data_IF_467698458110
#
_entry.id   IF_467698458110
#
_cell.length_a   1.000
_cell.length_b   1.000
_cell.length_c   1.000
_cell.angle_alpha   90.00
_cell.angle_beta   90.00
_cell.angle_gamma   90.00
#
_symmetry.space_group_name_H-M   'P 1'
#
loop_
_entity.id
_entity.type
_entity.pdbx_description
1 polymer ?
#
# COMPACT_ATOMS: atom_id res chain seq x y z
N UNK A 1 -17.09 11.72 2.56
CA UNK A 1 -16.35 12.19 1.15
C UNK A 1 -15.28 10.71 1.09
N UNK A 2 -14.90 9.86 0.07
CA UNK A 2 -14.09 8.89 -0.07
C UNK A 2 -13.04 9.36 -0.55
N UNK A 3 -12.10 10.39 -0.26
CA UNK A 3 -11.09 11.16 -1.04
C UNK A 3 -9.82 10.71 -0.96
N UNK A 4 -9.02 9.37 -1.05
CA UNK A 4 -7.70 9.22 -0.80
C UNK A 4 -7.16 8.72 -1.50
N UNK A 5 -7.65 7.76 -2.31
CA UNK A 5 -6.85 6.52 -3.38
C UNK A 5 -6.68 7.50 -4.46
N UNK A 6 -5.57 7.52 -5.08
CA UNK A 6 -5.09 8.24 -6.19
C UNK A 6 -5.23 9.88 -6.58
N UNK A 7 -5.43 10.68 -5.85
CA UNK A 7 -6.30 12.07 -5.34
C UNK A 7 -4.96 12.89 -5.45
N UNK A 8 -3.87 13.20 -4.69
CA UNK A 8 -2.55 13.55 -4.80
C UNK A 8 -2.26 13.19 -6.66
N UNK A 9 -1.98 11.94 -7.55
CA UNK A 9 -1.63 11.98 -8.77
C UNK A 9 -2.51 12.62 -9.45
N UNK A 10 -4.16 12.46 -9.11
CA UNK A 10 -5.22 12.88 -10.05
C UNK A 10 -4.81 14.19 -10.22
N UNK A 11 -4.54 15.26 -8.83
CA UNK A 11 -4.87 16.65 -8.56
C UNK A 11 -3.36 16.97 -9.81
N UNK A 12 -2.73 16.24 -9.70
CA UNK A 12 -0.88 16.69 -10.29
C UNK A 12 -1.49 16.49 -11.61
N UNK A 13 -2.06 15.50 -11.91
CA UNK A 13 -2.46 15.05 -12.86
C UNK A 13 -3.45 16.32 -14.12
N UNK A 14 -3.95 16.78 -13.61
CA UNK A 14 -5.25 17.73 -13.75
C UNK A 14 -4.18 19.53 -13.96
N UNK A 15 -3.45 19.60 -12.97
CA UNK A 15 -2.37 20.92 -12.92
C UNK A 15 -1.38 20.45 -14.34
N UNK A 16 -1.29 18.93 -14.71
CA UNK A 16 -0.24 19.14 -15.91
C UNK A 16 -0.82 19.48 -17.19
N UNK A 17 -2.01 19.01 -16.99
CA UNK A 17 -2.74 18.99 -18.48
C UNK A 17 -2.87 20.18 -18.78
N UNK A 18 -3.70 20.97 -17.66
CA UNK A 18 -4.07 22.57 -17.98
C UNK A 18 -2.95 23.41 -18.28
N UNK A 19 -1.20 22.76 -18.38
CA UNK A 19 0.01 23.19 -18.95
C UNK A 19 0.51 22.47 -20.09
N UNK A 20 0.00 21.14 -20.64
CA UNK A 20 -0.08 20.70 -21.34
C UNK A 20 1.27 19.67 -21.39
N UNK A 21 2.09 19.31 -20.44
CA UNK A 21 2.88 18.56 -19.97
C UNK A 21 2.39 17.30 -19.37
N UNK A 22 3.62 16.14 -19.12
CA UNK A 22 3.26 15.12 -19.31
C UNK A 22 3.94 15.00 -17.01
N UNK A 23 3.79 13.69 -17.03
CA UNK A 23 4.33 13.66 -15.51
C UNK A 23 5.92 13.11 -16.05
N UNK A 24 6.42 12.43 -16.81
CA UNK A 24 7.87 12.23 -17.29
C UNK A 24 9.00 14.17 -17.54
N UNK A 25 7.60 14.88 -17.99
CA UNK A 25 8.34 16.01 -18.69
C UNK A 25 7.92 17.03 -17.46
N UNK A 26 7.49 16.47 -16.26
CA UNK A 26 7.62 17.51 -15.27
C UNK A 26 8.47 16.98 -14.27
N UNK A 27 8.96 15.72 -14.17
CA UNK A 27 10.11 15.17 -13.63
C UNK A 27 11.23 15.48 -14.21
N UNK A 28 11.27 15.32 -15.44
CA UNK A 28 12.70 15.94 -16.19
C UNK A 28 13.04 17.63 -15.66
N UNK A 29 11.76 18.30 -16.10
CA UNK A 29 12.10 19.91 -15.34
C UNK A 29 12.22 20.27 -13.92
N UNK A 30 11.85 19.62 -13.63
CA UNK A 30 12.43 19.90 -11.53
C UNK A 30 13.13 18.80 -11.10
N UNK A 31 14.03 18.42 -11.95
CA UNK A 31 15.14 17.47 -12.43
C UNK A 31 15.27 15.56 -11.54
N UNK A 32 14.25 15.17 -11.59
CA UNK A 32 13.55 14.43 -10.14
C UNK A 32 13.95 12.71 -11.55
N UNK A 33 13.93 11.81 -10.93
CA UNK A 33 13.39 10.62 -12.01
C UNK A 33 12.15 10.31 -11.76
N UNK A 34 11.50 9.75 -13.08
CA UNK A 34 10.36 10.02 -13.31
C UNK A 34 9.39 9.20 -12.57
N UNK A 35 10.04 7.34 -12.43
CA UNK A 35 9.99 6.74 -11.90
C UNK A 35 9.30 7.18 -9.95
N UNK A 36 10.52 7.83 -9.50
CA UNK A 36 10.60 8.51 -8.14
C UNK A 36 9.42 9.01 -8.17
N UNK A 37 9.19 10.02 -8.75
CA UNK A 37 7.73 11.21 -8.78
C UNK A 37 6.29 10.27 -9.47
N UNK A 38 6.39 9.37 -9.63
CA UNK A 38 5.44 8.64 -10.01
C UNK A 38 4.72 8.09 -8.30
N UNK A 39 6.20 7.17 -7.46
CA UNK A 39 6.09 6.49 -6.03
C UNK A 39 5.54 7.39 -5.23
N UNK A 40 6.17 8.53 -5.23
CA UNK A 40 5.84 9.29 -4.40
C UNK A 40 4.23 10.12 -4.22
N UNK A 41 3.48 10.05 -5.85
CA UNK A 41 2.23 10.53 -6.33
C UNK A 41 1.23 9.36 -6.17
N UNK A 42 2.30 8.35 -5.87
CA UNK A 42 0.65 7.19 -5.59
C UNK A 42 1.20 6.62 -4.19
N UNK A 43 1.58 7.69 -3.03
CA UNK A 43 1.60 7.24 -1.54
C UNK A 43 2.72 6.06 -1.49
N UNK A 44 3.92 5.21 -2.57
CA UNK A 44 3.89 3.97 -2.34
C UNK A 44 5.59 4.81 -1.38
N UNK A 45 6.07 5.80 -1.45
CA UNK A 45 7.03 6.75 -0.93
C UNK A 45 6.44 7.77 -0.57
N UNK A 46 7.08 8.36 0.48
CA UNK A 46 6.46 9.64 1.63
C UNK A 46 7.91 10.61 1.06
N UNK A 47 7.57 11.48 0.80
CA UNK A 47 8.99 12.88 -0.12
C UNK A 47 8.10 14.21 0.00
N UNK A 48 8.23 15.11 0.98
CA UNK A 48 7.44 16.53 1.91
C UNK A 48 8.20 17.28 0.48
N UNK A 49 9.59 17.09 0.53
CA UNK A 49 10.51 17.96 -0.37
C UNK A 49 10.21 18.12 -1.68
N UNK A 50 10.03 16.64 -2.29
CA UNK A 50 8.81 16.35 -3.73
C UNK A 50 7.76 17.16 -4.09
N UNK A 51 7.02 17.14 -3.13
CA UNK A 51 5.56 17.83 -3.21
C UNK A 51 5.60 18.98 -2.97
N UNK A 52 6.63 19.91 -2.58
CA UNK A 52 6.98 21.44 -2.11
C UNK A 52 7.16 21.46 -3.69
N UNK A 53 8.10 20.47 -4.43
CA UNK A 53 9.01 21.18 -5.67
C UNK A 53 8.18 20.96 -6.76
N UNK A 54 7.09 20.18 -6.82
CA UNK A 54 6.09 19.68 -7.26
C UNK A 54 5.11 21.15 -7.58
N UNK A 55 4.82 21.29 -6.39
CA UNK A 55 3.94 22.49 -5.69
C UNK A 55 3.84 23.54 -6.77
N UNK A 56 5.61 23.65 -6.50
CA UNK A 56 6.20 25.51 -6.22
C UNK A 56 5.95 25.26 -8.55
N UNK A 57 6.75 24.61 -8.69
CA UNK A 57 6.64 23.86 -10.29
C UNK A 57 5.04 24.43 -10.89
N UNK A 58 4.60 23.61 -10.58
CA UNK A 58 2.68 23.99 -11.01
C UNK A 58 2.21 25.22 -10.86
N UNK A 59 2.56 25.84 -9.75
CA UNK A 59 2.13 27.24 -9.16
C UNK A 59 0.48 26.83 -8.24
N UNK A 60 0.81 25.45 -7.74
CA UNK A 60 -0.49 24.51 -6.86
C UNK A 60 0.34 25.06 -5.22
N UNK A 61 -0.32 26.08 -4.88
CA UNK A 61 0.51 26.38 -3.48
C UNK A 61 -0.18 25.14 -2.47
N UNK A 62 -1.45 24.81 -2.45
CA UNK A 62 -2.34 23.75 -1.64
C UNK A 62 -2.07 22.46 -1.32
N UNK A 63 -1.07 21.91 -2.68
CA UNK A 63 -0.99 20.63 -2.88
C UNK A 63 0.16 19.94 -1.58
N UNK A 64 1.31 20.54 -0.98
CA UNK A 64 1.95 20.13 0.46
C UNK A 64 0.46 19.79 1.51
N UNK A 65 -0.55 20.71 1.65
CA UNK A 65 -1.62 20.64 2.48
C UNK A 65 -2.36 19.33 2.62
N UNK A 66 -3.25 19.23 1.11
CA UNK A 66 -3.48 18.24 0.89
C UNK A 66 -2.66 16.79 0.45
N UNK A 67 -1.35 16.88 0.53
CA UNK A 67 -0.40 15.91 0.98
C UNK A 67 -0.15 15.23 2.68
N UNK A 68 -0.15 16.45 3.47
CA UNK A 68 -0.35 16.00 4.54
C UNK A 68 -1.82 15.51 4.91
N UNK A 69 -2.97 15.79 4.49
CA UNK A 69 -4.06 15.11 4.82
C UNK A 69 -4.37 13.85 4.13
N UNK A 70 -3.99 13.66 3.15
CA UNK A 70 -3.30 11.75 2.54
C UNK A 70 -2.47 10.92 3.32
N UNK A 71 -1.34 11.56 3.95
CA UNK A 71 0.05 11.11 4.73
C UNK A 71 -1.22 10.44 6.30
N UNK A 72 -2.22 11.56 6.45
CA UNK A 72 -2.61 11.05 7.93
C UNK A 72 -3.84 9.66 7.32
N UNK A 73 -4.29 9.88 6.03
CA UNK A 73 -4.94 9.04 5.96
C UNK A 73 -4.90 7.92 5.74
N UNK A 74 -3.40 7.37 5.11
CA UNK A 74 -2.69 6.05 4.74
C UNK A 74 -2.31 5.56 6.33
N UNK A 75 -2.21 6.55 7.07
CA UNK A 75 -1.41 6.04 8.53
C UNK A 75 -2.89 5.58 9.21
N UNK A 76 -4.16 5.88 8.93
CA UNK A 76 -5.18 5.45 9.84
C UNK A 76 -5.80 4.56 9.05
N UNK A 77 -5.35 4.73 7.91
CA UNK A 77 -6.04 2.94 7.26
C UNK A 77 -4.86 2.02 7.23
N UNK A 78 -3.47 2.42 7.52
CA UNK A 78 -2.86 1.32 8.00
C UNK A 78 -3.12 0.65 9.54
N UNK A 79 -3.28 1.66 10.65
CA UNK A 79 -3.77 1.00 11.92
C UNK A 79 -5.02 0.54 11.72
N UNK A 80 -6.10 0.76 10.85
CA UNK A 80 -7.27 -0.05 10.78
C UNK A 80 -7.37 -1.43 10.07
N UNK A 81 -6.45 -1.36 9.53
CA UNK A 81 -5.73 -2.92 8.79
C UNK A 81 -5.14 -3.89 9.63
N UNK A 82 -4.14 -3.04 10.50
CA UNK A 82 -3.11 -4.03 11.76
C UNK A 82 -4.18 -4.41 12.69
N UNK A 83 -5.61 -3.58 12.78
CA UNK A 83 -6.31 -3.76 14.16
C UNK A 83 -7.44 -5.33 13.42
N UNK A 84 -7.72 -4.94 12.37
CA UNK A 84 -8.04 -6.10 11.80
C UNK A 84 -7.68 -7.39 11.38
N UNK A 85 -6.62 -7.22 11.39
CA UNK A 85 -5.72 -8.56 11.00
C UNK A 85 -5.57 -8.85 12.73
N UNK A 86 -5.45 -8.02 13.49
CA UNK A 86 -5.01 -8.88 15.05
C UNK A 86 -6.54 -9.18 15.36
N UNK A 87 -7.60 -8.99 15.04
CA UNK A 87 -9.49 -9.66 15.68
C UNK A 87 -9.21 -10.63 14.26
N UNK A 88 -8.64 -11.05 13.67
CA UNK A 88 -8.68 -12.40 12.36
C UNK A 88 -8.17 -12.97 12.81
N UNK A 89 -6.93 -12.67 13.49
CA UNK A 89 -5.93 -13.78 14.56
C UNK A 89 -6.56 -14.56 15.82
N UNK A 90 -7.24 -13.88 16.74
CA UNK A 90 -7.69 -13.68 17.97
C UNK A 90 -9.27 -15.04 17.51
N UNK A 91 -9.37 -14.36 16.21
CA UNK A 91 -10.79 -15.24 16.23
C UNK A 91 -9.94 -17.07 15.70
N UNK A 92 -9.20 -17.32 15.14
CA UNK A 92 -8.61 -18.46 14.79
C UNK A 92 -7.86 -19.07 15.71
N UNK A 93 -7.21 -18.71 16.22
CA UNK A 93 -6.90 -18.97 17.74
C UNK A 93 -8.40 -19.38 18.85
N UNK A 94 -9.17 -19.05 18.66
CA UNK A 94 -10.51 -19.44 19.51
C UNK A 94 -11.17 -20.50 18.48
N UNK A 95 -10.84 -20.88 17.03
CA UNK A 95 -11.89 -22.11 16.34
C UNK A 95 -10.87 -22.93 16.71
N UNK A 96 -9.28 -22.84 17.09
CA UNK A 96 -8.80 -24.04 17.07
C UNK A 96 -8.73 -24.93 18.45
N UNK A 97 -9.37 -24.50 19.28
CA UNK A 97 -10.03 -25.02 20.73
C UNK A 97 -10.60 -26.07 20.57
N UNK A 98 -11.59 -26.97 19.44
CA UNK A 98 -12.38 -28.19 19.31
C UNK A 98 -11.56 -29.19 19.08
N UNK A 99 -11.03 -29.65 19.91
CA UNK A 99 -10.18 -31.07 19.95
C UNK A 99 -11.47 -32.03 18.92
N UNK A 100 -11.43 -32.08 17.87
CA UNK A 100 -11.38 -33.11 16.85
C UNK A 100 -11.01 -34.35 17.44
N UNK A 101 -11.80 -35.03 17.99
CA UNK A 101 -12.31 -36.11 18.84
C UNK A 101 -11.85 -37.43 17.21
N UNK A 102 -11.05 -38.40 17.20
CA UNK A 102 -11.35 -39.60 16.00
C UNK A 102 -11.28 -39.04 14.49
N UNK A 103 -9.79 -39.70 14.40
CA UNK A 103 -9.22 -39.86 13.52
C UNK A 103 -8.08 -40.95 13.61
N UNK A 104 -8.81 -42.57 14.34
CA UNK A 104 -7.97 -43.93 15.12
C UNK A 104 -7.17 -43.94 13.81
N UNK A 105 -5.94 -44.58 14.70
CA UNK A 105 -4.88 -44.45 14.24
C UNK A 105 -4.89 -46.52 13.33
N UNK A 106 -4.02 -46.39 12.34
CA UNK A 106 -3.67 -47.34 11.33
C UNK A 106 -2.67 -47.35 10.52
N UNK A 107 -1.24 -46.92 11.21
CA UNK A 107 -0.01 -47.25 11.32
C UNK A 107 -0.12 -49.30 10.54
N UNK A 108 0.19 -49.85 9.34
CA UNK A 108 0.15 -51.02 9.17
C UNK A 108 1.46 -50.92 9.15
N UNK A 109 2.63 -51.48 10.08
CA UNK A 109 3.81 -51.97 10.44
C UNK A 109 4.27 -52.84 8.78
N UNK A 110 5.50 -52.63 8.30
CA UNK A 110 6.23 -53.38 7.25
C UNK A 110 6.34 -54.68 7.27
N UNK A 111 6.69 -55.23 6.52
CA UNK A 111 7.31 -56.32 6.64
C UNK A 111 7.84 -56.88 4.75
N UNK A 112 9.43 -56.15 4.99
CA UNK A 112 10.34 -57.28 3.71
C UNK A 112 10.37 -57.68 4.41
N UNK A 113 10.37 -59.26 4.18
CA UNK A 113 11.39 -60.57 4.29
C UNK A 113 11.59 -61.04 2.78
N UNK A 114 12.95 -60.99 2.16
CA UNK A 114 13.30 -61.58 0.70
C UNK A 114 13.15 -63.68 1.08
N UNK A 115 14.12 -64.24 0.35
CA UNK A 115 14.59 -65.45 -0.11
C UNK A 115 13.62 -66.13 -1.22
N UNK A 116 13.95 -66.39 -2.05
CA UNK A 116 15.37 -66.72 -2.40
C UNK A 116 15.69 -66.82 -3.99
#
# INVERSE_FOLDING_TARGET
MNMHRGLIKELVRKRCKERGLSFSKLAMEIGVNPTYLLFVLHGRNISRPLVRKVAEYLGYSELPMVYEEYLEYLRERRRRIEELARVLDEQAEGEAGSPSASLGGRRKDGKEKSIS
#
